data_IF_729512091316
#
_entry.id   IF_729512091316
#
_cell.length_a   1.000
_cell.length_b   1.000
_cell.length_c   1.000
_cell.angle_alpha   90.00
_cell.angle_beta   90.00
_cell.angle_gamma   90.00
#
_symmetry.space_group_name_H-M   'P 1'
#
loop_
_entity.id
_entity.type
_entity.pdbx_description
1 polymer ?
#
# COMPACT_ATOMS: atom_id res chain seq x y z
N UNK A 1 -21.16 7.88 9.57
CA UNK A 1 -21.98 7.93 8.26
C UNK A 1 -21.52 6.66 7.97
N UNK A 2 -22.87 6.13 7.23
CA UNK A 2 -23.02 4.81 7.09
C UNK A 2 -22.64 4.48 5.34
N UNK A 3 -22.23 5.50 4.87
CA UNK A 3 -21.40 5.57 3.30
C UNK A 3 -20.11 5.34 3.36
N UNK A 4 -19.42 6.10 4.63
CA UNK A 4 -18.38 5.89 5.12
C UNK A 4 -17.54 5.02 5.72
N UNK A 5 -16.30 4.26 5.22
CA UNK A 5 -15.47 3.17 6.16
C UNK A 5 -13.78 3.96 6.40
N UNK A 6 -13.62 3.76 7.40
CA UNK A 6 -12.02 3.93 7.54
C UNK A 6 -11.27 2.67 7.48
N UNK A 7 -10.34 3.12 7.08
CA UNK A 7 -8.92 1.86 6.77
C UNK A 7 -7.98 2.08 7.52
N UNK A 8 -7.85 1.04 8.61
CA UNK A 8 -6.88 1.37 9.64
C UNK A 8 -6.55 0.15 9.83
N UNK A 9 -5.67 -1.06 9.37
CA UNK A 9 -5.07 -2.45 9.51
C UNK A 9 -6.27 -3.20 9.84
N UNK A 10 -7.48 -2.87 8.81
CA UNK A 10 -8.82 -3.90 8.66
C UNK A 10 -8.99 -3.73 6.89
N UNK A 11 -9.76 -4.48 6.77
CA UNK A 11 -9.79 -4.63 5.18
C UNK A 11 -11.67 -4.39 4.80
N UNK A 12 -12.13 -3.85 3.61
CA UNK A 12 -13.14 -3.85 3.05
C UNK A 12 -13.38 -4.97 1.73
N UNK A 13 -14.84 -5.60 1.51
CA UNK A 13 -15.09 -6.01 0.08
C UNK A 13 -15.95 -4.91 -0.53
N UNK A 14 -15.72 -4.19 -1.54
CA UNK A 14 -16.81 -3.78 -2.88
C UNK A 14 -16.47 -4.21 -4.12
N UNK A 15 -17.81 -4.30 -4.46
CA UNK A 15 -17.34 -4.66 -5.98
C UNK A 15 -16.63 -6.15 -6.39
N UNK A 16 -16.69 -7.43 -5.22
CA UNK A 16 -15.46 -8.34 -6.13
C UNK A 16 -14.08 -7.91 -5.87
N UNK A 17 -13.72 -7.37 -4.56
CA UNK A 17 -12.23 -6.87 -4.30
C UNK A 17 -12.21 -6.05 -2.95
N UNK A 18 -10.98 -7.35 -2.29
CA UNK A 18 -10.91 -6.88 -0.93
C UNK A 18 -9.88 -5.61 -1.04
N UNK A 19 -10.38 -4.86 -0.79
CA UNK A 19 -9.54 -3.14 -0.23
C UNK A 19 -9.02 -3.49 1.41
N UNK A 20 -7.56 -3.13 1.29
CA UNK A 20 -6.83 -3.29 2.39
C UNK A 20 -5.88 -1.95 2.65
N UNK A 21 -5.77 -1.82 3.81
CA UNK A 21 -4.96 -0.42 4.21
C UNK A 21 -4.12 -0.48 4.97
N UNK A 22 -3.48 0.11 5.15
CA UNK A 22 -2.46 0.65 6.14
C UNK A 22 -1.09 2.15 5.99
N UNK A 23 -0.74 2.78 6.88
CA UNK A 23 -0.08 3.79 6.66
C UNK A 23 1.27 3.73 5.96
N UNK A 24 1.51 2.38 6.40
CA UNK A 24 3.50 2.20 5.43
C UNK A 24 4.52 2.97 6.31
N UNK A 25 5.25 2.27 5.99
CA UNK A 25 6.20 3.62 6.85
C UNK A 25 7.24 4.15 5.59
N UNK A 26 8.33 5.63 5.63
CA UNK A 26 8.85 5.93 5.15
C UNK A 26 10.30 5.77 5.63
N UNK A 27 11.26 5.08 5.51
CA UNK A 27 12.56 4.51 5.74
C UNK A 27 13.64 5.85 5.91
N UNK A 28 14.33 5.69 6.79
CA UNK A 28 15.37 7.29 6.62
C UNK A 28 16.55 6.69 6.80
N UNK A 29 17.15 6.46 6.15
CA UNK A 29 18.77 5.72 5.90
C UNK A 29 19.88 6.06 7.26
N UNK A 30 20.50 5.44 8.20
CA UNK A 30 20.87 5.62 9.41
C UNK A 30 20.14 5.47 10.68
N UNK A 31 19.04 5.13 10.36
CA UNK A 31 17.87 5.24 12.19
C UNK A 31 17.70 3.92 12.35
N UNK A 32 18.52 3.27 13.31
CA UNK A 32 18.57 2.06 13.55
C UNK A 32 17.39 1.57 14.29
N UNK A 33 16.35 2.92 15.11
CA UNK A 33 15.07 2.56 15.31
C UNK A 33 13.93 2.35 13.79
N UNK A 34 13.97 2.43 12.86
CA UNK A 34 13.62 2.40 11.71
C UNK A 34 13.56 0.54 11.55
N UNK A 35 14.22 -0.19 11.79
CA UNK A 35 13.87 -1.62 11.72
C UNK A 35 12.92 -1.84 12.17
N UNK A 36 12.41 -1.57 14.13
CA UNK A 36 11.64 -1.78 14.99
C UNK A 36 10.34 -1.13 14.17
N UNK A 37 9.97 -0.07 13.55
CA UNK A 37 8.87 0.67 13.03
C UNK A 37 8.88 -0.23 11.89
N UNK A 38 9.35 -0.73 11.22
CA UNK A 38 9.19 -1.39 9.58
C UNK A 38 8.63 -2.51 10.20
N UNK A 39 9.33 -3.35 10.81
CA UNK A 39 8.55 -4.57 11.22
C UNK A 39 7.49 -4.64 11.72
N UNK A 40 7.18 -3.39 12.53
CA UNK A 40 5.61 -2.89 13.25
C UNK A 40 4.63 -2.99 12.37
N UNK A 41 5.25 -2.05 11.06
CA UNK A 41 4.24 -1.73 10.55
C UNK A 41 3.89 -3.42 9.58
N UNK A 42 4.87 -3.74 9.36
CA UNK A 42 4.83 -5.04 8.57
C UNK A 42 3.90 -5.77 9.06
N UNK A 43 3.75 -5.80 10.31
CA UNK A 43 2.68 -6.68 11.10
C UNK A 43 1.26 -6.11 11.13
N UNK A 44 1.29 -4.62 10.61
CA UNK A 44 -0.11 -4.04 10.04
C UNK A 44 -0.77 -4.66 9.42
N UNK A 45 0.33 -3.97 8.12
CA UNK A 45 -0.29 -4.37 6.53
C UNK A 45 -0.39 -6.06 6.60
N UNK A 46 0.16 -7.21 7.19
CA UNK A 46 0.01 -8.30 7.39
C UNK A 46 -1.63 -8.26 8.10
N UNK A 47 -1.50 -7.68 8.97
CA UNK A 47 -3.04 -7.68 9.76
C UNK A 47 -4.03 -7.63 8.94
N UNK A 48 -4.15 -6.94 8.46
CA UNK A 48 -4.85 -5.69 7.22
C UNK A 48 -5.30 -7.02 6.23
N UNK A 49 -4.27 -7.65 5.53
CA UNK A 49 -4.20 -8.80 4.48
C UNK A 49 -4.87 -9.50 5.01
N UNK A 50 -4.73 -10.11 5.95
CA UNK A 50 -5.48 -11.23 7.42
C UNK A 50 -6.92 -11.39 7.44
N UNK A 51 -7.43 -9.78 7.63
CA UNK A 51 -8.68 -9.64 7.67
C UNK A 51 -8.88 -9.83 6.62
N UNK A 52 -8.45 -9.73 5.46
CA UNK A 52 -9.25 -9.96 3.94
C UNK A 52 -9.54 -11.11 3.53
N UNK A 53 -8.96 -12.05 4.47
CA UNK A 53 -9.03 -13.81 3.95
C UNK A 53 -10.98 -14.31 3.87
N UNK A 54 -11.52 -13.59 4.97
CA UNK A 54 -12.73 -13.52 5.37
C UNK A 54 -13.73 -13.31 4.32
N UNK A 55 -12.88 -12.59 3.10
CA UNK A 55 -13.83 -12.44 2.10
C UNK A 55 -13.29 -13.58 0.52
N UNK A 56 -12.81 -14.50 1.50
CA UNK A 56 -12.54 -15.70 0.08
C UNK A 56 -11.34 -15.59 -0.77
N UNK A 57 -11.38 -15.41 -2.32
CA UNK A 57 -10.30 -15.60 -2.97
C UNK A 57 -10.50 -14.01 -3.97
N UNK A 58 -11.21 -13.15 -3.26
CA UNK A 58 -11.54 -11.91 -3.83
C UNK A 58 -9.64 -11.21 -4.23
N UNK A 59 -10.01 -10.67 -5.42
CA UNK A 59 -8.35 -9.71 -5.58
C UNK A 59 -8.57 -8.84 -4.44
N UNK A 60 -7.49 -9.01 -3.60
CA UNK A 60 -6.63 -8.18 -2.84
C UNK A 60 -5.56 -6.88 -3.44
N UNK A 61 -6.43 -5.76 -2.93
CA UNK A 61 -5.59 -4.38 -3.23
C UNK A 61 -5.25 -3.37 -2.12
N UNK A 62 -4.15 -3.26 -2.13
CA UNK A 62 -3.67 -2.68 -0.72
C UNK A 62 -3.07 -0.81 -1.01
N UNK A 63 -3.76 -0.18 0.07
CA UNK A 63 -3.36 0.77 -0.58
C UNK A 63 -2.63 1.05 0.82
N UNK A 64 -1.55 2.42 0.93
CA UNK A 64 -0.57 2.76 1.98
C UNK A 64 -0.66 4.49 1.52
N UNK A 65 -0.30 4.83 2.82
CA UNK A 65 0.09 6.70 2.80
C UNK A 65 1.51 6.15 2.10
N UNK A 66 2.86 5.71 2.33
CA UNK A 66 4.00 5.98 2.23
C UNK A 66 4.19 4.78 1.21
N UNK A 67 4.77 5.41 0.00
CA UNK A 67 5.18 3.96 -0.52
C UNK A 67 6.23 3.18 -0.41
N UNK A 68 6.13 2.08 -0.83
CA UNK A 68 6.53 0.38 0.09
C UNK A 68 8.06 0.68 -0.78
N UNK A 69 8.08 1.55 -2.01
CA UNK A 69 9.13 0.91 -2.85
C UNK A 69 9.24 2.39 -3.81
N UNK A 70 10.59 2.82 -4.31
CA UNK A 70 11.31 3.94 -5.09
C UNK A 70 12.26 3.34 -5.94
N UNK A 71 12.30 4.27 -6.84
CA UNK A 71 13.35 4.31 -7.93
C UNK A 71 14.68 2.97 -7.70
N UNK A 72 15.19 3.92 -6.46
CA UNK A 72 16.33 3.06 -5.79
C UNK A 72 16.43 2.94 -4.51
N UNK A 73 15.61 2.16 -4.24
CA UNK A 73 15.38 1.97 -2.90
C UNK A 73 13.91 1.07 -2.52
N UNK A 74 13.87 0.25 -1.82
CA UNK A 74 12.57 -0.07 -1.39
C UNK A 74 12.55 -0.57 -0.08
N UNK A 75 11.56 -1.23 0.60
CA UNK A 75 11.32 -1.82 1.98
C UNK A 75 10.99 -3.13 1.57
N UNK A 76 11.70 -4.45 2.12
CA UNK A 76 11.60 -5.62 1.60
C UNK A 76 10.60 -6.08 2.66
N UNK A 77 10.39 -5.84 3.92
CA UNK A 77 9.82 -6.51 4.50
C UNK A 77 7.98 -6.00 4.22
N UNK A 78 7.97 -4.84 3.78
CA UNK A 78 6.12 -4.47 3.32
C UNK A 78 6.06 -5.64 1.73
N UNK A 79 6.87 -5.53 0.73
CA UNK A 79 7.00 -6.29 -0.61
C UNK A 79 6.57 -8.24 -0.21
N UNK A 80 7.71 -8.41 0.88
CA UNK A 80 7.43 -9.91 1.26
C UNK A 80 5.67 -10.18 1.71
N UNK A 81 5.05 -9.11 2.66
CA UNK A 81 3.70 -9.32 3.04
C UNK A 81 3.24 -9.45 1.99
N UNK A 82 3.22 -8.67 0.99
CA UNK A 82 2.59 -8.41 -0.51
C UNK A 82 2.26 -9.54 -0.87
N UNK A 83 3.73 -10.23 -1.27
CA UNK A 83 3.97 -11.78 -2.02
C UNK A 83 3.01 -12.58 -1.41
N UNK A 84 3.34 -13.00 0.13
CA UNK A 84 2.66 -14.07 0.86
C UNK A 84 1.00 -14.12 0.86
N UNK A 85 0.22 -12.44 0.72
CA UNK A 85 -0.79 -12.81 0.50
C UNK A 85 -1.62 -12.49 -0.81
N UNK A 86 -0.47 -12.19 -2.05
CA UNK A 86 -0.70 -12.64 -3.47
C UNK A 86 -2.00 -11.21 -3.64
N UNK A 87 -1.22 -10.08 -2.90
CA UNK A 87 -1.64 -9.22 -3.67
C UNK A 87 -1.47 -8.50 -4.71
N UNK A 88 -2.24 -7.86 -5.80
CA UNK A 88 -2.40 -7.77 -7.09
C UNK A 88 -2.14 -6.44 -7.62
N UNK A 89 -2.58 -5.32 -6.64
CA UNK A 89 -2.52 -4.00 -7.01
C UNK A 89 -1.84 -3.24 -5.50
N UNK A 90 -0.85 -2.78 -5.75
CA UNK A 90 -0.37 -1.68 -4.58
C UNK A 90 -0.92 -0.26 -5.14
N UNK A 91 -1.59 0.77 -4.14
CA UNK A 91 -1.78 1.84 -4.46
C UNK A 91 -0.87 2.93 -3.39
N UNK A 92 -0.32 3.84 -3.17
CA UNK A 92 0.21 4.65 -2.05
C UNK A 92 0.33 5.92 -2.83
N UNK A 93 0.61 7.31 -2.32
CA UNK A 93 0.41 8.71 -2.47
C UNK A 93 1.72 9.10 -1.66
N UNK A 94 1.53 10.79 -0.77
CA UNK A 94 2.50 11.20 0.35
C UNK A 94 3.34 11.78 -0.61
N UNK A 95 3.92 10.95 -1.94
CA UNK A 95 4.92 12.25 -1.94
C UNK A 95 4.02 13.23 -3.35
N UNK A 96 4.75 14.38 -3.12
CA UNK A 96 3.98 15.56 -4.14
C UNK A 96 5.26 15.70 -5.02
N UNK A 97 4.72 17.27 -6.25
CA UNK A 97 5.54 17.73 -6.81
C UNK A 97 6.89 16.62 -7.96
N UNK A 98 8.01 17.82 -6.88
CA UNK A 98 8.95 16.47 -7.85
C UNK A 98 9.57 15.43 -7.15
N UNK A 99 9.22 15.17 -5.93
CA UNK A 99 9.26 13.70 -5.42
C UNK A 99 8.62 12.94 -6.34
N UNK A 100 7.33 13.34 -7.25
CA UNK A 100 7.04 11.97 -8.10
C UNK A 100 7.84 11.83 -9.05
N UNK A 101 8.91 12.13 -9.17
CA UNK A 101 9.87 11.59 -10.58
C UNK A 101 10.76 10.35 -9.95
N UNK A 102 10.36 10.35 -8.41
CA UNK A 102 11.72 9.13 -7.67
C UNK A 102 10.77 8.14 -7.26
N UNK A 103 9.13 8.26 -7.68
CA UNK A 103 8.26 7.21 -7.07
C UNK A 103 8.53 6.32 -7.87
N UNK A 104 8.71 4.97 -7.69
CA UNK A 104 8.64 3.58 -8.22
C UNK A 104 7.49 3.24 -9.00
N UNK A 105 6.89 3.11 -10.22
CA UNK A 105 5.51 3.00 -10.79
C UNK A 105 5.49 2.18 -12.07
N UNK A 106 4.83 0.38 -11.65
CA UNK A 106 4.92 0.05 -12.96
C UNK A 106 4.56 -1.55 -12.18
N UNK A 107 4.91 -2.73 -12.71
CA UNK A 107 4.84 -3.90 -11.92
C UNK A 107 6.24 -4.47 -10.91
N UNK A 108 5.57 -5.01 -10.07
CA UNK A 108 7.27 -5.27 -9.09
C UNK A 108 7.15 -7.12 -8.83
N UNK A 109 7.59 -7.42 -9.04
CA UNK A 109 7.26 -9.44 -8.73
C UNK A 109 5.76 -9.71 -8.47
N UNK A 110 5.15 -9.33 -9.53
CA UNK A 110 3.64 -9.55 -9.49
C UNK A 110 2.63 -8.56 -8.99
N UNK A 111 3.29 -7.48 -8.51
CA UNK A 111 2.25 -6.44 -8.16
C UNK A 111 2.34 -4.97 -8.74
N UNK A 112 1.14 -4.66 -8.91
CA UNK A 112 1.21 -3.22 -9.97
C UNK A 112 0.79 -2.46 -8.80
N UNK A 113 2.16 -1.70 -8.84
CA UNK A 113 2.31 -0.56 -8.33
C UNK A 113 2.29 0.76 -8.77
N UNK A 114 1.43 1.28 -7.94
CA UNK A 114 0.45 3.02 -8.91
C UNK A 114 0.45 4.44 -7.29
N UNK A 115 0.93 4.78 -8.05
CA UNK A 115 0.53 6.22 -7.05
C UNK A 115 -0.19 7.30 -7.32
N UNK A 116 -1.22 7.38 -6.11
CA UNK A 116 -1.98 8.09 -6.30
C UNK A 116 -2.60 9.44 -5.59
N UNK A 117 -1.09 10.03 -5.38
CA UNK A 117 -1.26 11.26 -4.61
C UNK A 117 -2.16 12.47 -5.53
N UNK A 118 -2.30 13.56 -4.83
CA UNK A 118 -3.54 14.52 -5.71
C UNK A 118 -2.80 15.08 -7.07
N UNK A 119 -1.80 15.50 -6.57
CA UNK A 119 -0.73 16.18 -7.51
C UNK A 119 -0.30 15.80 -8.95
N UNK A 120 0.10 14.47 -7.99
CA UNK A 120 0.47 13.37 -9.30
C UNK A 120 -0.91 13.03 -10.42
N UNK A 121 -2.21 12.81 -9.92
CA UNK A 121 -2.96 12.34 -10.97
C UNK A 121 -4.15 13.88 -11.25
N UNK A 122 -3.53 14.99 -11.39
CA UNK A 122 -3.65 16.07 -11.25
C UNK A 122 -5.27 16.66 -10.41
N UNK A 123 -5.71 16.21 -9.22
CA UNK A 123 -6.44 16.44 -8.76
C UNK A 123 -7.86 15.82 -9.33
N UNK A 124 -7.34 14.94 -9.86
CA UNK A 124 -8.88 14.21 -10.60
C UNK A 124 -8.89 12.51 -9.92
N UNK A 125 -10.19 12.18 -9.47
CA UNK A 125 -10.22 10.63 -8.89
C UNK A 125 -9.83 10.01 -9.49
N UNK A 126 -8.89 8.69 -9.39
CA UNK A 126 -9.02 7.76 -9.98
C UNK A 126 -9.61 6.76 -9.81
N UNK A 127 -10.21 5.89 -11.26
CA UNK A 127 -11.32 4.40 -10.57
C UNK A 127 -10.09 3.40 -10.52
N UNK A 128 -10.77 2.66 -9.61
CA UNK A 128 -9.49 1.36 -9.46
C UNK A 128 -10.42 0.04 -9.57
N UNK A 129 -11.73 0.12 -9.90
CA UNK A 129 -12.80 -0.85 -9.64
C UNK A 129 -13.40 -1.38 -11.58
#
# INVERSE_FOLDING_TARGET
FSTLTILHNNSISAEGISICGSRGWMFEQGQAHDKKIISREAGRIRASLQDAQRFGDQEKVLFLHYPPIFIEDSIPEFLEVMKEFSVKRCYYGHIHAQGCRHAFRGEWDGVQMEMVSADFLGFCPKKIG
#
